data_IF_938589825463
#
_entry.id   IF_938589825463
#
_cell.length_a   1.000
_cell.length_b   1.000
_cell.length_c   1.000
_cell.angle_alpha   90.00
_cell.angle_beta   90.00
_cell.angle_gamma   90.00
#
_symmetry.space_group_name_H-M   'P 1'
#
loop_
_entity.id
_entity.type
_entity.pdbx_description
1 polymer ?
#
# COMPACT_ATOMS: atom_id res chain seq x y z
N UNK A 1 25.28 34.09 -2.09
CA UNK A 1 24.79 32.44 -1.23
C UNK A 1 23.47 32.79 -1.30
N UNK A 2 22.66 32.20 -2.46
CA UNK A 2 21.21 31.93 -2.49
C UNK A 2 20.59 31.52 -1.03
N UNK A 3 20.17 31.86 -0.62
CA UNK A 3 19.72 31.43 0.39
C UNK A 3 19.11 30.14 -0.29
N UNK A 4 18.91 28.60 0.75
CA UNK A 4 18.34 28.06 0.58
C UNK A 4 17.03 27.96 0.51
N UNK A 5 16.17 28.55 1.35
CA UNK A 5 14.68 28.40 1.55
C UNK A 5 14.28 29.64 0.01
N UNK A 6 15.17 30.64 -0.51
CA UNK A 6 14.33 31.58 -1.66
C UNK A 6 14.74 30.01 -2.98
N UNK A 7 15.64 29.40 -2.64
CA UNK A 7 16.10 28.28 -3.89
C UNK A 7 14.34 27.29 -3.91
N UNK A 8 14.10 26.94 -2.76
CA UNK A 8 12.96 25.73 -2.38
C UNK A 8 11.39 26.71 -2.55
N UNK A 9 11.33 28.00 -2.17
CA UNK A 9 10.34 28.39 -2.18
C UNK A 9 10.32 29.12 -3.73
N UNK A 10 11.31 29.12 -4.37
CA UNK A 10 11.16 29.43 -5.90
C UNK A 10 10.86 28.10 -6.78
N UNK A 11 10.99 26.74 -6.35
CA UNK A 11 11.20 25.57 -6.94
C UNK A 11 9.31 25.27 -6.90
N UNK A 12 8.65 25.68 -5.15
CA UNK A 12 7.37 25.10 -4.98
C UNK A 12 6.46 26.35 -5.56
N UNK A 13 6.17 27.94 -6.30
CA UNK A 13 5.79 28.72 -6.39
C UNK A 13 5.67 28.49 -8.29
N UNK A 14 6.27 27.50 -8.56
CA UNK A 14 5.92 27.03 -10.06
C UNK A 14 4.89 25.56 -10.36
N UNK A 15 4.41 25.35 -8.64
CA UNK A 15 3.27 24.30 -8.67
C UNK A 15 1.83 25.30 -8.68
N UNK A 16 1.29 25.21 -9.54
CA UNK A 16 -0.14 25.71 -9.59
C UNK A 16 -1.22 23.86 -9.04
N UNK A 17 -0.77 23.71 -8.07
CA UNK A 17 -1.49 22.51 -7.23
C UNK A 17 -1.11 22.55 -5.51
N UNK A 18 0.08 23.62 -5.34
CA UNK A 18 0.17 23.79 -3.65
C UNK A 18 -1.30 23.15 -2.88
N UNK A 19 -2.45 24.09 -3.23
CA UNK A 19 -3.45 24.47 -2.58
C UNK A 19 -4.11 23.02 -2.47
N UNK A 20 -4.14 21.55 -3.26
CA UNK A 20 -4.21 20.76 -3.07
C UNK A 20 -3.76 19.60 -2.06
N UNK A 21 -2.70 19.50 -2.35
CA UNK A 21 -1.47 18.91 -1.59
C UNK A 21 -2.14 18.63 -0.28
N UNK A 22 -2.32 19.14 0.72
CA UNK A 22 -2.75 19.28 1.93
C UNK A 22 -3.73 18.07 1.83
N UNK A 23 -4.86 18.18 1.59
CA UNK A 23 -5.72 17.01 1.34
C UNK A 23 -5.62 15.73 0.55
N UNK A 24 -5.16 15.89 -0.12
CA UNK A 24 -4.45 14.98 -1.03
C UNK A 24 -3.34 14.05 0.25
N UNK A 25 -2.64 14.40 0.73
CA UNK A 25 -1.81 13.75 2.11
C UNK A 25 -2.69 13.07 2.58
N UNK A 26 -3.58 13.87 3.62
CA UNK A 26 -4.48 13.05 4.12
C UNK A 26 -5.55 12.23 3.48
N UNK A 27 -5.75 12.02 2.13
CA UNK A 27 -6.51 10.79 1.28
C UNK A 27 -5.34 9.88 1.20
N UNK A 28 -3.95 10.37 1.26
CA UNK A 28 -2.71 8.93 1.44
C UNK A 28 -2.90 8.47 2.63
N UNK A 29 -2.74 9.13 3.74
CA UNK A 29 -2.82 8.40 5.22
C UNK A 29 -4.10 8.16 5.64
N UNK A 30 -5.40 8.40 5.39
CA UNK A 30 -6.51 7.77 5.20
C UNK A 30 -6.47 6.64 4.47
N UNK A 31 -5.85 6.51 3.44
CA UNK A 31 -5.85 4.71 2.51
C UNK A 31 -4.30 4.01 2.85
N UNK A 32 -3.14 4.81 3.37
CA UNK A 32 -2.68 3.78 4.25
C UNK A 32 -2.87 3.27 5.62
N UNK A 33 -3.93 3.99 6.32
CA UNK A 33 -4.60 2.71 7.77
C UNK A 33 -5.55 2.30 7.21
N UNK A 34 -6.60 2.47 6.22
CA UNK A 34 -7.49 1.48 5.95
C UNK A 34 -7.22 0.08 5.47
N UNK A 35 -5.70 0.42 4.28
CA UNK A 35 -5.74 -0.63 3.96
C UNK A 35 -4.13 -1.47 4.97
N UNK A 36 -4.03 -0.73 5.98
CA UNK A 36 -3.30 -1.71 6.80
C UNK A 36 -4.26 -2.15 7.97
N UNK A 37 -5.76 -1.66 8.37
CA UNK A 37 -6.45 -2.49 8.74
C UNK A 37 -7.18 -3.65 8.07
N UNK A 38 -7.09 -3.11 7.00
CA UNK A 38 -7.98 -4.43 6.26
C UNK A 38 -6.91 -5.29 5.77
N UNK A 39 -5.89 -5.53 5.52
CA UNK A 39 -4.77 -6.46 5.65
C UNK A 39 -4.56 -7.32 6.89
N UNK A 40 -4.71 -6.57 8.41
CA UNK A 40 -4.31 -7.29 9.32
C UNK A 40 -6.12 -8.38 9.25
N UNK A 41 -6.87 -7.76 9.30
CA UNK A 41 -8.43 -8.60 9.04
C UNK A 41 -8.28 -9.47 8.27
N UNK A 42 -7.80 -9.22 7.18
CA UNK A 42 -7.82 -10.34 6.14
C UNK A 42 -6.45 -11.68 5.97
N UNK A 43 -5.14 -10.91 6.96
CA UNK A 43 -4.28 -12.20 7.97
C UNK A 43 -5.73 -13.00 8.79
N UNK A 44 -5.91 -12.27 9.54
CA UNK A 44 -6.50 -13.05 10.17
C UNK A 44 -7.34 -14.02 9.63
N UNK A 45 -8.90 -14.25 8.90
CA UNK A 45 -9.20 -14.61 8.77
C UNK A 45 -8.84 -15.74 7.70
N UNK A 46 -7.67 -15.58 6.66
CA UNK A 46 -6.88 -16.86 6.29
C UNK A 46 -6.09 -17.55 7.46
N UNK A 47 -5.48 -17.47 8.25
CA UNK A 47 -5.26 -18.06 9.32
C UNK A 47 -6.20 -18.81 10.17
N UNK A 48 -7.46 -18.29 10.33
CA UNK A 48 -8.61 -19.29 10.81
C UNK A 48 -8.85 -20.13 9.85
N UNK A 49 -8.75 -19.73 8.80
CA UNK A 49 -9.11 -20.84 7.55
C UNK A 49 -8.09 -21.97 7.34
N UNK A 50 -6.63 -21.43 7.66
CA UNK A 50 -5.75 -22.73 7.50
C UNK A 50 -5.90 -23.71 8.57
N UNK A 51 -6.03 -23.16 10.02
CA UNK A 51 -5.93 -23.62 11.41
C UNK A 51 -7.62 -24.58 11.42
N UNK A 52 -8.31 -23.82 10.53
CA UNK A 52 -9.32 -24.58 10.48
C UNK A 52 -9.52 -26.12 9.90
N UNK A 53 -10.73 -26.65 10.36
CA UNK A 53 -11.47 -28.13 9.25
C UNK A 53 -12.75 -28.10 9.45
N UNK A 54 -13.14 -26.58 9.06
CA UNK A 54 -14.56 -26.77 9.18
C UNK A 54 -15.47 -27.53 8.24
N UNK A 55 -16.79 -27.48 8.21
CA UNK A 55 -17.70 -28.44 7.48
C UNK A 55 -17.76 -27.80 6.25
N UNK A 56 -17.95 -26.11 5.52
CA UNK A 56 -17.72 -25.34 5.13
C UNK A 56 -16.78 -24.86 4.49
N UNK A 57 -15.62 -25.70 4.08
CA UNK A 57 -14.68 -25.02 3.31
C UNK A 57 -14.52 -24.12 2.07
N UNK A 58 -15.59 -24.37 1.47
CA UNK A 58 -15.94 -23.91 0.09
C UNK A 58 -16.51 -22.59 0.10
N UNK A 59 -17.85 -22.55 0.76
CA UNK A 59 -18.38 -21.06 1.21
C UNK A 59 -17.00 -20.02 2.04
N UNK A 60 -16.23 -20.86 2.80
CA UNK A 60 -14.99 -19.97 3.63
C UNK A 60 -14.45 -19.43 2.45
N UNK A 61 -14.27 -20.29 1.62
CA UNK A 61 -12.77 -20.22 0.51
C UNK A 61 -13.29 -18.87 -0.52
N UNK A 62 -14.39 -18.96 -0.85
CA UNK A 62 -15.63 -17.53 -1.85
C UNK A 62 -15.15 -16.65 -0.65
N UNK A 63 -15.87 -16.48 0.32
CA UNK A 63 -15.63 -15.59 1.22
C UNK A 63 -14.36 -14.63 1.62
N UNK A 64 -13.43 -15.71 1.85
CA UNK A 64 -12.13 -14.68 1.22
C UNK A 64 -11.36 -14.26 0.29
N UNK A 65 -11.87 -15.21 -1.33
CA UNK A 65 -11.74 -14.76 -2.58
C UNK A 65 -12.37 -13.28 -2.43
N UNK A 66 -13.50 -13.26 -2.42
CA UNK A 66 -14.29 -11.68 -2.05
C UNK A 66 -13.20 -10.55 -1.52
N UNK A 67 -13.15 -11.13 -0.28
CA UNK A 67 -12.76 -10.01 0.75
C UNK A 67 -10.99 -9.85 0.34
N UNK A 68 -10.26 -10.58 -0.41
CA UNK A 68 -8.72 -10.31 -0.98
C UNK A 68 -9.06 -9.91 -2.80
N UNK A 69 -10.16 -9.67 -3.19
CA UNK A 69 -10.81 -9.01 -4.19
C UNK A 69 -10.59 -7.35 -3.79
N UNK A 70 -11.43 -7.54 -2.61
CA UNK A 70 -11.83 -5.95 -2.57
C UNK A 70 -10.67 -5.64 -1.40
N UNK A 71 -9.32 -5.92 -1.03
CA UNK A 71 -8.31 -5.80 -0.65
C UNK A 71 -7.45 -5.00 -1.72
N UNK A 72 -7.45 -6.30 -2.64
CA UNK A 72 -6.59 -5.78 -3.92
C UNK A 72 -6.93 -4.19 -4.46
N UNK A 73 -8.33 -4.28 -4.77
CA UNK A 73 -8.86 -2.96 -5.21
C UNK A 73 -8.47 -1.89 -4.60
N UNK A 74 -8.64 -1.58 -3.37
CA UNK A 74 -7.89 -0.62 -1.96
C UNK A 74 -6.52 -0.77 -1.98
N UNK A 75 -5.86 -1.75 -2.46
CA UNK A 75 -4.47 -1.66 -2.23
C UNK A 75 -4.04 -0.72 -3.86
N UNK A 76 -4.55 -1.38 -4.94
CA UNK A 76 -4.46 -0.29 -6.08
C UNK A 76 -5.12 0.70 -6.53
N UNK A 77 -6.02 1.37 -5.32
CA UNK A 77 -6.30 2.95 -5.13
C UNK A 77 -5.18 3.55 -4.59
N UNK A 78 -4.92 3.05 -3.64
CA UNK A 78 -3.99 3.38 -2.34
C UNK A 78 -2.56 3.92 -3.62
N UNK A 79 -2.08 2.69 -4.39
CA UNK A 79 -0.88 3.22 -4.69
C UNK A 79 -1.03 3.84 -5.94
N UNK A 80 -2.06 4.10 -6.49
CA UNK A 80 -2.48 5.30 -7.36
C UNK A 80 -2.02 6.53 -6.89
N UNK A 81 -2.52 6.67 -5.41
CA UNK A 81 -2.20 8.15 -5.21
C UNK A 81 -0.64 7.98 -4.69
N UNK A 82 -0.41 7.00 -4.07
CA UNK A 82 1.72 7.01 -3.93
C UNK A 82 2.29 7.26 -5.00
N UNK A 83 2.37 6.80 -6.26
CA UNK A 83 2.79 7.49 -7.33
C UNK A 83 2.69 8.64 -7.87
N UNK A 84 1.57 9.56 -7.37
CA UNK A 84 1.21 11.07 -7.80
C UNK A 84 1.76 11.48 -6.75
N UNK A 85 2.58 11.02 -5.59
CA UNK A 85 3.35 11.93 -4.42
C UNK A 85 4.76 12.10 -4.55
N UNK A 86 5.38 10.71 -5.52
CA UNK A 86 6.67 10.65 -5.51
C UNK A 86 7.30 11.69 -5.94
N UNK A 87 7.06 12.54 -7.35
CA UNK A 87 7.60 13.33 -8.19
C UNK A 87 7.49 14.39 -6.65
N UNK A 88 6.30 15.16 -6.19
CA UNK A 88 6.34 16.17 -5.27
C UNK A 88 7.15 15.91 -4.32
N UNK A 89 7.47 14.95 -3.74
CA UNK A 89 8.59 14.67 -2.56
C UNK A 89 9.73 14.67 -3.29
N UNK A 90 9.99 14.43 -4.36
CA UNK A 90 11.43 14.54 -5.20
C UNK A 90 11.60 15.61 -5.01
N UNK A 91 10.82 16.49 -5.58
CA UNK A 91 10.84 18.07 -5.47
C UNK A 91 11.07 18.74 -4.56
N UNK A 92 10.73 18.55 -3.67
CA UNK A 92 10.66 18.95 -2.01
C UNK A 92 11.63 18.73 -1.35
N UNK A 93 12.63 17.28 -1.10
CA UNK A 93 13.66 16.85 -0.55
C UNK A 93 14.85 16.63 -1.67
N UNK A 94 15.85 17.48 -1.61
CA UNK A 94 17.13 16.86 -1.38
C UNK A 94 17.72 15.53 -1.47
N UNK A 95 18.15 15.13 -2.30
CA UNK A 95 18.65 13.68 -2.10
C UNK A 95 19.63 13.55 -0.88
N UNK A 96 20.36 14.61 -0.28
CA UNK A 96 20.69 14.70 0.78
C UNK A 96 19.75 14.49 2.20
N UNK A 97 18.99 15.13 1.51
CA UNK A 97 18.15 15.20 3.21
C UNK A 97 17.23 14.05 3.48
N UNK A 98 17.35 13.13 2.33
CA UNK A 98 16.46 11.39 2.64
C UNK A 98 17.51 10.66 2.03
N UNK A 99 17.46 9.39 3.00
CA UNK A 99 18.50 8.67 3.13
C UNK A 99 17.89 7.14 3.33
N UNK A 100 17.65 6.25 2.49
CA UNK A 100 17.56 6.57 1.21
C UNK A 100 16.55 7.26 0.41
N UNK A 101 16.69 8.03 -1.03
CA UNK A 101 15.99 8.76 -1.50
C UNK A 101 14.75 8.11 -1.87
N UNK A 102 14.24 9.43 -2.01
CA UNK A 102 12.38 8.84 -2.16
C UNK A 102 12.36 8.18 -3.41
N UNK A 103 13.18 8.48 -4.68
CA UNK A 103 13.30 7.63 -6.09
C UNK A 103 13.93 6.02 -5.37
N UNK A 104 14.52 5.69 -4.42
CA UNK A 104 14.89 4.15 -4.26
C UNK A 104 13.75 3.46 -3.47
N UNK A 105 13.16 4.27 -2.78
CA UNK A 105 11.96 4.07 -1.78
C UNK A 105 11.15 3.53 -2.40
N UNK A 106 10.74 4.82 -3.28
CA UNK A 106 9.18 4.29 -4.53
C UNK A 106 9.31 2.69 -5.60
N UNK A 107 11.52 2.51 -5.39
CA UNK A 107 11.25 1.50 -6.21
C UNK A 107 11.27 -0.05 -5.18
N UNK A 108 11.56 0.09 -4.27
CA UNK A 108 11.57 -0.63 -3.08
C UNK A 108 10.15 -0.97 -3.12
N UNK A 109 9.23 -0.22 -2.90
CA UNK A 109 7.89 -0.14 -2.60
C UNK A 109 7.12 -0.85 -3.74
N UNK A 110 7.59 -0.27 -4.64
CA UNK A 110 7.28 -0.92 -6.05
C UNK A 110 7.10 -2.31 -5.96
N UNK A 111 8.20 -2.88 -5.44
CA UNK A 111 8.55 -4.49 -5.81
C UNK A 111 8.04 -5.27 -4.84
N UNK A 112 8.01 -4.29 -3.79
CA UNK A 112 7.19 -5.31 -2.68
C UNK A 112 5.84 -5.67 -2.92
N UNK A 113 5.15 -4.40 -3.78
CA UNK A 113 3.72 -4.23 -4.09
C UNK A 113 3.33 -5.34 -5.37
N UNK A 114 4.38 -5.07 -6.15
CA UNK A 114 4.02 -6.32 -7.22
C UNK A 114 4.29 -7.98 -7.10
N UNK A 115 5.41 -8.07 -5.93
CA UNK A 115 4.98 -9.37 -5.49
C UNK A 115 3.75 -9.63 -4.47
N UNK A 116 3.56 -8.97 -3.76
CA UNK A 116 2.08 -9.20 -2.70
C UNK A 116 1.18 -9.24 -3.95
N UNK A 117 0.76 -8.37 -5.06
CA UNK A 117 0.08 -8.64 -6.15
C UNK A 117 -0.30 -10.06 -6.75
N UNK A 118 0.82 -10.54 -7.28
CA UNK A 118 0.84 -11.61 -7.90
C UNK A 118 0.52 -12.72 -6.72
N UNK A 119 1.20 -12.98 -5.69
CA UNK A 119 0.62 -13.88 -4.95
C UNK A 119 -1.10 -13.94 -4.32
N UNK A 120 -1.45 -12.64 -3.92
CA UNK A 120 -3.51 -12.37 -4.05
C UNK A 120 -3.84 -13.15 -5.54
N UNK A 121 -3.68 -12.43 -6.49
CA UNK A 121 -3.81 -13.00 -7.96
C UNK A 121 -4.28 -14.09 -8.03
N UNK A 122 -2.60 -14.66 -7.96
CA UNK A 122 -2.79 -16.21 -7.92
C UNK A 122 -3.71 -17.13 -7.18
N UNK A 123 -3.77 -16.59 -5.83
CA UNK A 123 -5.15 -17.17 -4.95
C UNK A 123 -6.37 -16.97 -5.50
N UNK A 124 -6.80 -16.02 -6.00
CA UNK A 124 -8.04 -15.26 -6.94
C UNK A 124 -8.60 -16.27 -7.65
N UNK A 125 -7.13 -16.46 -8.74
CA UNK A 125 -7.26 -17.06 -10.06
C UNK A 125 -7.39 -18.73 -9.94
N UNK A 126 -6.93 -19.46 -8.55
CA UNK A 126 -6.77 -20.18 -8.45
C UNK A 126 -8.62 -20.85 -7.63
N UNK A 127 -9.12 -20.37 -6.82
CA UNK A 127 -10.18 -20.25 -6.60
C UNK A 127 -11.50 -20.04 -7.49
N UNK A 128 -10.97 -19.33 -9.10
CA UNK A 128 -12.31 -19.54 -9.60
C UNK A 128 -11.74 -20.69 -10.51
N UNK A 129 -11.11 -21.16 -10.54
CA UNK A 129 -10.92 -22.16 -11.26
C UNK A 129 -10.98 -23.44 -10.68
N UNK A 130 -11.36 -23.29 -9.48
CA UNK A 130 -11.72 -24.30 -8.37
C UNK A 130 -12.96 -24.93 -8.96
N UNK A 131 -13.06 -26.61 -8.86
CA UNK A 131 -13.90 -27.14 -9.25
C UNK A 131 -14.70 -27.83 -7.91
N UNK A 132 -15.82 -27.69 -7.77
CA UNK A 132 -16.49 -27.38 -5.98
C UNK A 132 -17.48 -28.83 -6.11
N UNK A 133 -17.57 -29.36 -4.69
CA UNK A 133 -16.45 -29.43 -3.77
C UNK A 133 -14.92 -29.58 -3.57
N UNK A 134 -14.18 -28.00 -3.51
CA UNK A 134 -12.56 -28.03 -3.18
C UNK A 134 -12.64 -29.22 -2.01
N UNK A 135 -11.33 -29.78 -2.47
CA UNK A 135 -10.87 -30.56 -1.26
C UNK A 135 -10.01 -29.33 -0.06
N UNK A 136 -10.05 -30.00 0.91
CA UNK A 136 -9.61 -29.52 2.32
C UNK A 136 -7.77 -29.00 1.71
N UNK A 137 -6.90 -30.01 1.30
CA UNK A 137 -5.93 -30.14 1.12
C UNK A 137 -5.35 -28.66 -0.14
N UNK A 138 -6.26 -28.95 -1.05
CA UNK A 138 -6.50 -28.00 -1.98
C UNK A 138 -7.04 -26.44 -1.68
N UNK A 139 -7.69 -26.42 -1.00
CA UNK A 139 -8.13 -24.84 0.09
C UNK A 139 -7.14 -24.49 0.35
N UNK A 140 -6.47 -25.16 1.49
CA UNK A 140 -5.32 -24.62 2.43
C UNK A 140 -3.68 -24.48 1.52
N UNK A 141 -4.02 -25.24 0.23
CA UNK A 141 -2.84 -24.49 -0.51
C UNK A 141 -3.03 -23.45 -1.56
N UNK A 142 -4.63 -22.94 -1.67
CA UNK A 142 -4.96 -22.11 -2.16
C UNK A 142 -4.93 -20.54 -1.18
N UNK A 143 -5.47 -20.99 0.04
CA UNK A 143 -5.17 -20.15 1.42
C UNK A 143 -3.74 -19.40 1.73
N UNK A 144 -3.04 -20.25 0.91
CA UNK A 144 -1.67 -20.31 1.36
C UNK A 144 -1.07 -19.49 0.68
N UNK A 145 -1.40 -19.18 -0.94
CA UNK A 145 -0.87 -18.15 -1.67
C UNK A 145 -1.61 -16.79 -1.18
N UNK A 146 -2.95 -16.83 -0.66
CA UNK A 146 -2.98 -15.25 -0.21
C UNK A 146 -2.03 -14.94 1.16
N UNK A 147 -2.04 -15.83 1.93
CA UNK A 147 -1.21 -15.66 3.03
C UNK A 147 0.12 -15.09 2.68
N UNK A 148 0.92 -15.78 1.59
CA UNK A 148 2.45 -15.05 1.66
C UNK A 148 1.58 -13.41 0.76
N UNK A 149 0.80 -13.41 -0.02
CA UNK A 149 0.55 -11.79 -0.45
C UNK A 149 0.43 -10.70 0.68
N UNK A 150 -0.49 -11.50 1.61
CA UNK A 150 -0.52 -10.41 3.07
C UNK A 150 0.68 -10.28 4.01
N UNK A 151 1.65 -11.63 3.80
CA UNK A 151 2.94 -11.24 4.10
C UNK A 151 3.70 -10.00 3.50
N UNK A 152 3.93 -9.92 1.92
CA UNK A 152 4.48 -8.76 1.95
C UNK A 152 3.70 -7.56 1.27
N UNK A 153 2.92 -8.22 1.72
CA UNK A 153 2.08 -6.58 2.04
C UNK A 153 2.26 -6.03 3.12
N UNK A 154 2.43 -6.56 4.15
CA UNK A 154 2.74 -6.60 5.39
C UNK A 154 4.04 -5.89 5.22
N UNK A 155 5.22 -6.31 4.79
CA UNK A 155 6.75 -5.70 4.20
C UNK A 155 6.43 -4.32 3.51
N UNK A 156 5.52 -4.04 2.15
CA UNK A 156 5.26 -3.12 1.56
C UNK A 156 4.62 -1.79 3.18
N UNK A 157 3.58 -2.18 3.36
CA UNK A 157 3.31 -1.15 4.14
C UNK A 157 4.24 -0.65 5.81
N UNK A 158 4.66 -1.80 6.19
CA UNK A 158 6.14 -1.39 7.08
C UNK A 158 7.33 -0.38 6.07
N UNK A 159 7.75 -0.87 5.00
CA UNK A 159 8.71 0.08 4.10
C UNK A 159 7.96 1.38 4.20
N UNK A 160 6.42 1.53 3.62
CA UNK A 160 6.06 2.97 3.41
C UNK A 160 5.89 3.88 4.55
N UNK A 161 5.46 3.14 5.66
CA UNK A 161 5.70 4.13 7.01
C UNK A 161 6.99 4.56 7.35
N UNK A 162 8.29 3.71 7.29
CA UNK A 162 9.73 4.15 7.56
C UNK A 162 10.21 5.04 6.52
N UNK A 163 9.59 4.68 4.99
CA UNK A 163 10.59 5.72 4.04
C UNK A 163 9.77 6.65 3.35
N UNK A 164 8.56 6.44 3.63
CA UNK A 164 7.89 7.39 2.72
C UNK A 164 6.40 8.77 3.57
N UNK A 165 5.88 7.87 4.48
CA UNK A 165 5.36 8.83 5.65
C UNK A 165 6.04 10.14 6.23
N UNK A 166 7.38 9.69 6.71
CA UNK A 166 8.07 10.94 7.46
C UNK A 166 8.18 12.28 6.47
N UNK A 167 8.43 11.38 5.23
CA UNK A 167 8.98 12.93 4.08
C UNK A 167 7.58 13.69 3.79
N UNK A 168 6.33 12.90 3.89
CA UNK A 168 5.19 13.16 3.22
C UNK A 168 4.63 14.12 4.21
N UNK A 169 4.54 13.33 5.41
CA UNK A 169 4.27 14.38 7.03
C UNK A 169 5.18 15.73 6.51
N UNK A 170 6.53 15.99 6.65
CA UNK A 170 7.56 17.27 6.65
C UNK A 170 6.89 18.16 5.75
N UNK A 171 6.92 17.72 4.83
CA UNK A 171 5.84 18.37 3.27
C UNK A 171 4.74 19.10 3.90
N UNK A 172 3.69 18.48 4.68
CA UNK A 172 2.53 18.90 4.90
C UNK A 172 2.37 19.85 6.12
N UNK A 173 3.38 19.69 6.76
CA UNK A 173 3.51 20.77 8.20
C UNK A 173 4.41 21.88 7.67
N UNK A 174 5.10 21.54 6.54
CA UNK A 174 6.21 22.81 5.81
C UNK A 174 4.72 23.98 5.23
N UNK A 175 3.90 23.00 4.34
CA UNK A 175 3.25 23.76 3.31
C UNK A 175 1.72 24.18 4.84
N UNK A 176 1.58 23.53 5.39
CA UNK A 176 0.81 24.13 6.68
C UNK A 176 1.33 25.40 7.32
N UNK A 177 2.71 25.65 7.80
CA UNK A 177 3.32 26.79 7.72
C UNK A 177 3.44 27.78 6.73
N UNK A 178 3.53 27.56 5.65
CA UNK A 178 3.31 28.67 4.97
C UNK A 178 1.99 29.57 4.25
N UNK A 179 1.10 29.09 4.94
CA UNK A 179 -0.50 29.24 4.28
C UNK A 179 -1.46 29.75 5.62
N UNK A 180 -0.57 29.56 7.11
CA UNK A 180 -1.30 29.85 8.06
C UNK A 180 -0.34 31.17 8.43
#
# INVERSE_FOLDING_TARGET
MIDADVVQTGRMLSMGKAEELPQAFDDWERGYRELAARRSELMRLSRDFLDGGREDESGQLRELQRQAADFLQLAETHIGLEIRFVPELEAYLGPEETAPSVHFASLVLNELYLAAKAHVLAFLRQVDAARIPVSARCARTMAGSLREGLLLAGEYLEAERRLFLPSAERLAADLESWYA
#
